data_IF_929487689484
#
_entry.id   IF_929487689484
#
_cell.length_a   1.000
_cell.length_b   1.000
_cell.length_c   1.000
_cell.angle_alpha   90.00
_cell.angle_beta   90.00
_cell.angle_gamma   90.00
#
_symmetry.space_group_name_H-M   'P 1'
#
loop_
_entity.id
_entity.type
_entity.pdbx_description
1 polymer ?
#
# COMPACT_ATOMS: atom_id res chain seq x y z
N UNK A 1 -12.50 -14.10 3.39
CA UNK A 1 -12.09 -14.76 4.46
C UNK A 1 -13.20 -14.66 5.89
N UNK A 2 -13.45 -13.49 6.58
CA UNK A 2 -14.13 -13.08 8.02
C UNK A 2 -15.11 -13.90 8.14
N UNK A 3 -16.54 -13.96 7.03
CA UNK A 3 -17.37 -14.77 7.32
C UNK A 3 -17.29 -16.46 7.76
N UNK A 4 -15.59 -16.81 6.15
CA UNK A 4 -15.77 -18.20 6.57
C UNK A 4 -15.09 -18.80 7.76
N UNK A 5 -14.48 -17.43 8.69
CA UNK A 5 -13.92 -18.12 9.78
C UNK A 5 -14.63 -17.82 10.99
N UNK A 6 -16.16 -17.34 11.00
CA UNK A 6 -17.02 -17.12 11.46
C UNK A 6 -18.09 -18.11 12.26
N UNK A 7 -18.29 -18.84 13.07
CA UNK A 7 -19.84 -19.63 13.40
C UNK A 7 -20.26 -18.93 12.76
N UNK A 8 -21.06 -17.72 12.61
CA UNK A 8 -22.38 -16.96 12.42
C UNK A 8 -21.92 -16.05 11.24
N UNK A 9 -22.68 -15.99 10.08
CA UNK A 9 -22.44 -14.82 9.05
C UNK A 9 -22.40 -13.37 9.90
N UNK A 10 -21.32 -13.00 10.50
CA UNK A 10 -21.41 -11.72 11.34
C UNK A 10 -20.74 -10.54 10.82
N UNK A 11 -19.98 -10.84 10.13
CA UNK A 11 -19.93 -9.79 9.20
C UNK A 11 -19.77 -9.27 7.76
N UNK A 12 -21.49 -8.73 8.07
CA UNK A 12 -21.46 -8.37 6.46
C UNK A 12 -20.77 -7.18 6.33
N UNK A 13 -19.77 -7.11 4.75
CA UNK A 13 -19.33 -6.24 4.26
C UNK A 13 -20.20 -5.14 4.14
N UNK A 14 -20.38 -3.71 3.80
CA UNK A 14 -21.48 -3.25 3.36
C UNK A 14 -22.01 -3.35 2.37
N UNK A 15 -22.80 -3.68 2.04
CA UNK A 15 -23.30 -4.65 0.67
C UNK A 15 -23.54 -2.94 0.19
N UNK A 16 -22.61 -2.50 -0.84
CA UNK A 16 -23.06 -1.62 -1.85
C UNK A 16 -23.93 -1.62 -2.69
N UNK A 17 -25.14 -1.61 -2.19
CA UNK A 17 -26.66 -1.57 -2.50
C UNK A 17 -26.27 -0.06 -3.62
N UNK A 18 -26.75 -1.15 -5.31
CA UNK A 18 -26.87 0.01 -6.10
C UNK A 18 -28.06 0.64 -6.55
N UNK A 19 -28.54 1.02 -5.43
CA UNK A 19 -30.31 2.09 -5.35
C UNK A 19 -30.10 2.98 -4.22
N UNK A 20 -30.54 4.24 -4.81
CA UNK A 20 -30.62 5.55 -4.91
C UNK A 20 -30.13 6.08 -3.60
N UNK A 21 -28.83 7.33 -4.19
CA UNK A 21 -27.84 7.82 -3.60
C UNK A 21 -27.34 7.77 -1.69
N UNK A 22 -26.60 6.69 -1.58
CA UNK A 22 -26.37 6.15 -0.56
C UNK A 22 -25.27 6.59 -0.22
N UNK A 23 -24.61 7.37 0.54
CA UNK A 23 -23.33 7.89 1.14
C UNK A 23 -22.23 6.84 0.62
N UNK A 24 -21.21 7.03 0.12
CA UNK A 24 -20.35 6.50 -0.20
C UNK A 24 -19.33 7.17 1.02
N UNK A 25 -18.99 6.37 2.19
CA UNK A 25 -17.81 7.00 3.10
C UNK A 25 -16.75 7.28 2.22
N UNK A 26 -16.53 8.18 2.74
CA UNK A 26 -15.58 8.91 2.49
C UNK A 26 -13.86 8.38 2.84
N UNK A 27 -13.02 7.31 2.38
CA UNK A 27 -11.61 7.35 2.43
C UNK A 27 -11.29 7.42 4.12
N UNK A 28 -11.32 8.48 4.31
CA UNK A 28 -11.21 8.96 5.72
C UNK A 28 -12.30 8.78 7.14
N UNK A 29 -13.85 8.10 6.68
CA UNK A 29 -14.31 7.85 7.56
C UNK A 29 -14.27 6.18 7.66
N UNK A 30 -14.01 5.70 6.22
CA UNK A 30 -13.36 4.51 6.54
C UNK A 30 -12.21 4.09 7.26
N UNK A 31 -11.18 4.69 7.23
CA UNK A 31 -10.16 4.66 8.35
C UNK A 31 -10.66 5.33 9.53
N UNK A 32 -11.32 5.93 9.59
CA UNK A 32 -11.88 6.55 11.25
C UNK A 32 -12.66 4.90 11.81
N UNK A 33 -13.45 4.31 10.87
CA UNK A 33 -14.11 2.96 11.22
C UNK A 33 -13.04 1.75 11.83
N UNK A 34 -11.79 1.94 11.36
CA UNK A 34 -10.89 0.99 10.81
C UNK A 34 -9.63 1.33 11.94
N UNK A 35 -9.48 2.51 12.73
CA UNK A 35 -8.41 3.26 12.96
C UNK A 35 -8.04 2.51 14.40
N UNK A 36 -9.29 2.26 15.70
CA UNK A 36 -8.78 1.23 16.78
C UNK A 36 -8.30 0.01 16.61
N UNK A 37 -8.60 -0.81 15.49
CA UNK A 37 -8.09 -1.92 15.08
C UNK A 37 -6.37 -1.62 14.55
N UNK A 38 -6.47 -0.78 13.90
CA UNK A 38 -5.28 -0.13 13.27
C UNK A 38 -4.20 -0.44 14.68
N UNK A 39 -4.43 1.02 15.46
CA UNK A 39 -4.11 1.26 16.62
C UNK A 39 -3.26 0.49 17.28
N UNK A 40 -4.46 -0.56 18.10
CA UNK A 40 -4.26 -1.96 18.47
C UNK A 40 -2.75 -2.54 18.26
N UNK A 41 -3.34 -3.03 16.65
CA UNK A 41 -1.90 -3.93 16.03
C UNK A 41 -0.44 -2.75 16.28
N UNK A 42 -0.59 -1.44 15.94
CA UNK A 42 0.49 -0.67 15.91
C UNK A 42 1.23 -0.75 17.70
N UNK A 43 -0.05 -0.67 18.78
CA UNK A 43 0.74 -0.70 20.14
C UNK A 43 0.78 -2.25 20.65
N UNK A 44 0.70 -3.18 19.50
CA UNK A 44 1.19 -4.51 20.33
C UNK A 44 2.61 -5.13 19.89
N UNK A 45 3.24 -3.67 18.84
CA UNK A 45 4.58 -4.19 18.51
C UNK A 45 4.42 -4.04 16.87
N UNK A 46 3.56 -4.40 16.14
CA UNK A 46 3.20 -3.95 14.55
C UNK A 46 4.10 -2.66 14.04
N UNK A 47 5.10 -2.82 13.33
CA UNK A 47 6.24 -1.89 12.89
C UNK A 47 5.38 -0.98 11.47
N UNK A 48 4.78 -1.54 10.44
CA UNK A 48 3.76 -1.64 9.57
C UNK A 48 2.77 -2.21 9.41
N UNK A 49 1.52 -1.89 8.93
CA UNK A 49 0.86 -2.50 8.99
C UNK A 49 0.21 -2.01 7.31
N UNK A 50 -0.19 -2.86 6.34
CA UNK A 50 -0.74 -2.68 5.39
C UNK A 50 -2.22 -3.00 4.78
N UNK A 51 -3.17 -2.23 5.06
CA UNK A 51 -4.84 -2.66 4.97
C UNK A 51 -5.02 -3.03 3.44
N UNK A 52 -5.17 -3.91 3.18
CA UNK A 52 -6.16 -3.29 1.51
C UNK A 52 -7.29 -3.26 1.35
N UNK A 53 -7.90 -2.19 0.59
CA UNK A 53 -8.95 -2.08 0.25
C UNK A 53 -9.63 -2.22 -0.97
N UNK A 54 -9.26 -3.36 -1.09
CA UNK A 54 -9.88 -3.65 -2.93
C UNK A 54 -10.12 -2.29 -3.88
N UNK A 55 -10.94 -1.89 -4.43
CA UNK A 55 -11.16 -1.15 -5.78
C UNK A 55 -10.88 0.46 -4.76
N UNK A 56 -10.24 0.55 -3.33
CA UNK A 56 -10.11 1.39 -3.12
C UNK A 56 -8.78 1.46 -2.74
N UNK A 57 -7.82 0.79 -2.71
CA UNK A 57 -6.49 0.66 -2.84
C UNK A 57 -6.32 0.49 -1.60
N UNK A 58 -5.60 0.84 -0.74
CA UNK A 58 -4.07 0.59 0.50
C UNK A 58 -4.02 1.79 1.25
N UNK A 59 -4.53 1.35 3.13
CA UNK A 59 -3.71 2.22 3.66
C UNK A 59 -2.35 1.91 4.07
N UNK A 60 -1.25 2.38 4.80
CA UNK A 60 0.03 1.98 4.64
C UNK A 60 -0.15 2.58 6.51
N UNK A 61 -0.04 2.46 7.20
CA UNK A 61 0.14 2.54 8.50
C UNK A 61 1.11 2.71 9.09
N UNK A 62 2.21 3.32 10.42
CA UNK A 62 3.38 2.84 11.34
C UNK A 62 3.78 3.87 12.16
N UNK A 63 4.27 3.43 13.04
CA UNK A 63 4.55 3.44 14.06
C UNK A 63 5.67 3.31 14.73
N UNK A 64 6.46 4.58 15.16
CA UNK A 64 7.44 4.89 15.87
C UNK A 64 8.32 4.45 14.63
N UNK A 65 8.75 5.33 13.52
CA UNK A 65 9.59 4.99 12.53
C UNK A 65 10.99 5.30 12.41
N UNK A 66 11.71 6.21 13.50
CA UNK A 66 12.74 6.45 13.42
C UNK A 66 14.00 5.09 13.10
N UNK A 67 13.21 4.39 14.10
CA UNK A 67 14.17 3.10 14.36
C UNK A 67 13.41 1.89 13.06
N UNK A 68 12.48 2.28 12.39
CA UNK A 68 12.25 1.67 11.62
C UNK A 68 12.89 1.80 10.62
N UNK A 69 12.91 2.69 9.88
CA UNK A 69 13.48 3.32 8.63
C UNK A 69 15.15 3.32 8.68
N UNK A 70 15.93 3.43 9.82
CA UNK A 70 17.27 3.06 9.90
C UNK A 70 17.47 1.17 9.96
N UNK A 71 16.71 0.51 10.28
CA UNK A 71 16.66 -1.08 10.23
C UNK A 71 16.57 -1.63 8.79
N UNK A 72 15.76 -0.52 7.73
CA UNK A 72 15.49 -0.86 6.03
C UNK A 72 16.57 -0.20 5.19
N UNK A 73 17.00 0.57 5.85
CA UNK A 73 18.16 1.72 5.01
C UNK A 73 19.58 1.09 5.20
N UNK A 74 20.21 0.57 6.50
CA UNK A 74 20.89 0.09 7.19
C UNK A 74 21.46 -1.30 5.92
N UNK A 75 20.71 -2.08 5.72
CA UNK A 75 20.90 -3.08 5.21
C UNK A 75 20.84 -3.15 3.54
N UNK A 76 20.21 -2.04 3.24
CA UNK A 76 20.27 -1.73 1.46
C UNK A 76 21.91 -1.40 1.44
N UNK A 77 22.76 -0.97 1.63
CA UNK A 77 24.19 -0.59 1.78
C UNK A 77 24.93 -1.67 1.17
N UNK A 78 24.67 -2.80 1.80
CA UNK A 78 25.50 -3.97 1.60
C UNK A 78 24.92 -4.94 0.15
N UNK A 79 24.95 -4.80 -0.74
CA UNK A 79 24.94 -5.81 -2.04
C UNK A 79 24.62 -5.13 -3.45
N UNK A 80 25.65 -5.97 -4.01
CA UNK A 80 25.88 -5.82 -5.82
C UNK A 80 24.79 -4.99 -6.72
N UNK A 81 24.94 -4.24 -7.77
CA UNK A 81 24.86 -3.61 -8.60
C UNK A 81 24.39 -3.49 -9.86
N UNK A 82 23.82 -5.43 -10.26
CA UNK A 82 22.99 -5.61 -11.37
C UNK A 82 21.70 -5.66 -11.74
N UNK A 83 20.83 -6.11 -10.48
CA UNK A 83 19.31 -6.06 -10.21
C UNK A 83 18.59 -4.98 -10.30
N UNK A 84 19.19 -3.78 -9.69
CA UNK A 84 18.46 -2.77 -9.74
C UNK A 84 17.44 -1.66 -10.86
N UNK A 85 16.85 -2.50 -12.14
CA UNK A 85 15.92 -1.80 -12.78
C UNK A 85 15.23 -1.17 -12.28
N UNK A 86 13.88 -1.96 -11.60
CA UNK A 86 13.24 -1.18 -10.77
C UNK A 86 13.64 -0.27 -10.34
N UNK A 87 14.53 -0.08 -9.75
CA UNK A 87 14.35 1.07 -8.68
C UNK A 87 15.21 2.15 -9.66
N UNK A 88 15.93 2.03 -10.57
CA UNK A 88 16.89 2.89 -11.41
C UNK A 88 14.99 3.68 -12.41
N UNK A 89 13.98 2.88 -12.52
CA UNK A 89 12.66 3.35 -13.04
C UNK A 89 12.14 3.98 -12.77
N UNK A 90 11.92 3.41 -11.38
CA UNK A 90 10.83 4.24 -10.35
C UNK A 90 11.85 5.39 -9.79
N UNK A 91 13.03 5.18 -9.50
CA UNK A 91 13.70 6.89 -9.16
C UNK A 91 13.30 7.91 -10.14
N UNK A 92 13.65 7.46 -11.30
CA UNK A 92 13.54 8.11 -12.62
C UNK A 92 12.33 8.97 -12.92
N UNK A 93 11.42 8.18 -12.77
CA UNK A 93 9.85 8.26 -12.95
C UNK A 93 9.11 9.25 -11.37
N UNK A 94 9.82 8.96 -10.68
CA UNK A 94 9.03 9.24 -8.65
C UNK A 94 10.53 9.57 -7.96
N UNK A 95 11.44 10.86 -8.35
CA UNK A 95 12.53 10.88 -7.58
C UNK A 95 11.52 11.22 -6.33
N UNK A 96 12.80 10.76 -5.22
CA UNK A 96 12.38 11.28 -3.69
C UNK A 96 13.03 12.17 -3.35
N UNK A 97 12.34 13.61 -3.97
CA UNK A 97 11.91 14.99 -3.76
C UNK A 97 10.78 14.89 -2.79
N UNK A 98 9.60 14.41 -3.09
CA UNK A 98 8.67 14.80 -2.26
C UNK A 98 8.53 13.72 -1.55
N UNK A 99 9.37 12.69 -0.96
CA UNK A 99 9.68 12.05 0.57
C UNK A 99 10.62 12.68 1.39
N UNK A 100 11.25 13.70 1.05
CA UNK A 100 12.12 14.49 2.21
C UNK A 100 11.49 15.38 2.85
N UNK A 101 10.03 15.66 2.14
CA UNK A 101 9.14 16.34 3.49
C UNK A 101 8.11 14.85 4.01
N UNK A 102 8.06 13.87 3.92
CA UNK A 102 7.45 13.02 4.42
C UNK A 102 8.82 12.49 5.74
N UNK A 103 9.68 12.16 5.48
CA UNK A 103 10.81 11.97 5.97
C UNK A 103 11.38 12.60 7.10
N UNK A 104 11.15 14.12 7.03
CA UNK A 104 11.16 14.94 7.91
C UNK A 104 10.13 15.20 8.73
N UNK A 105 8.53 15.19 7.77
CA UNK A 105 7.60 14.88 8.98
C UNK A 105 7.84 13.95 9.76
N UNK A 106 8.22 12.54 9.81
CA UNK A 106 7.97 11.76 10.54
C UNK A 106 9.52 11.75 11.37
N UNK A 107 10.59 12.49 11.25
CA UNK A 107 11.61 11.84 12.10
C UNK A 107 11.33 13.41 12.87
N UNK A 108 10.32 14.57 13.06
CA UNK A 108 10.32 15.58 14.01
C UNK A 108 9.07 14.76 14.95
N UNK A 109 7.88 14.08 14.45
CA UNK A 109 7.19 13.59 15.22
C UNK A 109 6.52 12.37 15.84
N UNK A 110 6.82 12.16 17.05
CA UNK A 110 5.98 11.06 17.77
C UNK A 110 4.94 10.46 17.61
N UNK A 111 4.74 9.64 17.22
CA UNK A 111 3.50 9.06 16.22
C UNK A 111 3.37 7.77 15.78
N UNK A 112 1.60 7.40 15.41
CA UNK A 112 1.65 6.80 14.55
C UNK A 112 0.89 8.11 13.17
N UNK A 113 1.50 7.33 11.92
CA UNK A 113 0.94 7.99 10.44
C UNK A 113 0.21 6.97 9.83
N UNK A 114 -0.75 7.63 8.92
CA UNK A 114 -1.52 6.55 7.81
C UNK A 114 -1.62 7.42 6.84
N UNK A 115 -1.03 6.70 5.69
CA UNK A 115 -1.71 7.20 4.62
C UNK A 115 -2.52 6.15 3.45
N UNK A 116 -3.32 7.06 2.79
CA UNK A 116 -4.04 6.20 1.89
C UNK A 116 -3.25 6.14 0.01
N UNK A 117 -3.13 5.19 -0.29
CA UNK A 117 -2.55 4.97 -2.01
C UNK A 117 -3.94 4.28 -2.66
N UNK A 118 -4.31 5.47 -3.67
CA UNK A 118 -5.37 4.54 -4.10
C UNK A 118 -5.35 3.92 -5.14
N UNK A 119 -5.85 2.85 -5.77
CA UNK A 119 -6.10 2.30 -6.87
C UNK A 119 -6.43 2.40 -7.90
N UNK A 120 -5.09 2.44 -8.95
CA UNK A 120 -5.73 2.80 -9.93
C UNK A 120 -7.04 2.16 -10.72
N UNK A 121 -7.83 2.69 -11.85
CA UNK A 121 -8.78 2.24 -12.52
C UNK A 121 -8.40 0.46 -13.26
N UNK A 122 -8.86 0.12 -13.25
CA UNK A 122 -8.91 -1.54 -13.42
C UNK A 122 -10.09 -2.10 -14.67
N UNK A 123 -9.54 -2.91 -15.97
CA UNK A 123 -10.44 -3.90 -16.60
C UNK A 123 -10.54 -5.04 -15.34
N UNK A 124 -11.20 -5.39 -14.70
CA UNK A 124 -10.75 -6.76 -13.61
C UNK A 124 -11.62 -7.90 -14.61
N UNK A 125 -10.75 -9.11 -14.65
CA UNK A 125 -10.83 -10.11 -14.99
C UNK A 125 -10.81 -11.38 -14.04
N UNK A 126 -9.76 -11.40 -13.13
CA UNK A 126 -10.20 -11.93 -12.29
C UNK A 126 -9.60 -11.10 -10.61
N UNK A 127 -10.05 -11.16 -9.58
CA UNK A 127 -9.38 -11.20 -8.31
C UNK A 127 -8.90 -12.03 -7.26
N UNK A 128 -8.20 -13.05 -7.88
CA UNK A 128 -8.14 -13.96 -6.96
C UNK A 128 -6.51 -13.68 -7.47
N UNK A 129 -5.51 -13.73 -6.36
CA UNK A 129 -3.93 -13.55 -6.23
C UNK A 129 -3.33 -11.51 -6.76
N UNK A 130 -4.45 -11.04 -6.08
CA UNK A 130 -4.38 -9.89 -6.21
C UNK A 130 -3.94 -8.90 -5.12
N UNK A 131 -4.19 -10.11 -3.85
CA UNK A 131 -3.09 -9.63 -2.70
C UNK A 131 -2.04 -10.00 -2.35
N UNK A 132 -1.69 -11.37 -3.09
CA UNK A 132 -0.08 -12.07 -3.26
C UNK A 132 0.76 -11.46 -4.48
N UNK A 133 0.29 -10.71 -5.27
CA UNK A 133 0.82 -9.97 -6.54
C UNK A 133 1.07 -8.64 -5.38
N UNK A 134 0.02 -7.69 -4.10
CA UNK A 134 0.52 -6.70 -3.69
C UNK A 134 1.90 -6.65 -2.73
N UNK A 135 1.87 -7.78 -2.36
CA UNK A 135 2.71 -8.48 -1.44
C UNK A 135 3.93 -8.36 -1.63
N UNK A 136 4.07 -9.14 -3.03
CA UNK A 136 5.14 -9.84 -3.89
C UNK A 136 5.95 -8.59 -4.40
N UNK A 137 4.86 -7.57 -5.21
CA UNK A 137 5.18 -6.29 -5.72
C UNK A 137 6.05 -5.35 -4.38
N UNK A 138 5.36 -5.29 -2.73
CA UNK A 138 5.77 -4.52 -2.18
C UNK A 138 7.67 -5.24 -1.89
N UNK A 139 7.55 -6.49 -1.73
CA UNK A 139 8.65 -7.14 -1.04
C UNK A 139 10.06 -7.09 -2.16
N UNK A 140 9.78 -7.01 -3.33
CA UNK A 140 10.61 -7.22 -4.93
C UNK A 140 11.10 -5.93 -4.73
N UNK A 141 10.25 -4.63 -4.63
CA UNK A 141 11.04 -3.22 -4.26
C UNK A 141 11.70 -3.01 -3.31
N UNK A 142 11.07 -3.41 -1.96
CA UNK A 142 11.87 -2.73 -0.65
C UNK A 142 13.03 -3.64 -0.71
N UNK A 143 13.59 -5.37 -1.56
CA UNK A 143 14.44 -5.66 -1.81
C UNK A 143 15.83 -5.23 -2.99
N UNK A 144 15.19 -4.54 -3.55
CA UNK A 144 15.78 -3.24 -4.83
C UNK A 144 15.99 -2.36 -4.27
N UNK A 145 15.65 -2.02 -2.80
CA UNK A 145 16.23 -0.75 -2.50
C UNK A 145 15.18 0.53 -2.36
N UNK A 146 13.66 0.62 -2.69
CA UNK A 146 13.19 1.33 -2.68
C UNK A 146 12.26 1.81 -1.43
N UNK A 147 11.86 2.97 -0.86
CA UNK A 147 11.81 2.98 0.40
C UNK A 147 10.28 2.26 -0.02
N UNK A 148 9.14 2.50 1.64
CA UNK A 148 8.39 1.89 2.12
C UNK A 148 7.26 2.45 0.92
N UNK A 149 6.66 3.49 0.67
CA UNK A 149 5.65 4.64 -0.35
C UNK A 149 5.96 3.79 -1.36
N UNK A 150 7.17 4.00 -1.83
CA UNK A 150 7.29 3.33 -3.22
C UNK A 150 6.86 2.07 -3.16
N UNK A 151 7.50 1.36 -2.38
CA UNK A 151 6.87 0.08 -2.56
C UNK A 151 5.68 -0.50 -2.33
N UNK A 152 5.20 0.28 -1.48
CA UNK A 152 3.43 0.03 -1.14
C UNK A 152 2.92 0.54 -2.57
N UNK A 153 3.24 1.69 -3.34
CA UNK A 153 2.80 1.93 -5.01
C UNK A 153 3.04 0.94 -5.81
N UNK A 154 4.28 -0.11 -5.53
CA UNK A 154 4.79 -0.68 -6.74
C UNK A 154 3.88 -2.12 -6.50
N UNK A 155 3.74 -2.24 -5.09
CA UNK A 155 2.88 -3.43 -4.51
C UNK A 155 0.90 -3.29 -5.06
N UNK A 156 0.59 -1.55 -5.46
CA UNK A 156 -0.68 -1.16 -5.44
C UNK A 156 -0.62 -1.43 -7.02
N UNK A 157 0.40 -1.01 -8.39
CA UNK A 157 0.32 -1.58 -9.24
C UNK A 157 0.60 -2.62 -9.86
N UNK A 158 1.03 -3.57 -8.91
CA UNK A 158 1.30 -4.95 -9.24
C UNK A 158 0.13 -5.84 -8.88
N UNK A 159 -0.58 -5.74 -8.06
CA UNK A 159 -2.31 -5.91 -7.86
C UNK A 159 -2.93 -5.89 -8.71
N UNK A 160 -3.11 -4.45 -9.70
CA UNK A 160 -3.23 -3.66 -10.91
C UNK A 160 -3.16 -5.03 -11.68
N UNK A 161 -2.41 -5.38 -12.17
CA UNK A 161 -1.62 -6.11 -13.23
C UNK A 161 -2.39 -7.48 -13.00
N UNK A 162 -2.21 -7.86 -11.92
CA UNK A 162 -3.27 -9.14 -11.55
C UNK A 162 -4.58 -9.28 -11.58
N UNK A 163 -5.14 -8.05 -11.26
CA UNK A 163 -6.95 -8.59 -11.06
C UNK A 163 -7.01 -8.03 -13.01
N UNK A 164 -6.22 -7.44 -13.81
CA UNK A 164 -6.25 -7.67 -15.27
C UNK A 164 -5.70 -8.87 -16.02
N UNK A 165 -5.28 -10.12 -15.37
CA UNK A 165 -4.99 -10.68 -15.97
C UNK A 165 -5.54 -12.11 -15.61
N UNK A 166 -5.74 -13.32 -16.40
CA UNK A 166 -6.47 -14.41 -15.61
C UNK A 166 -6.07 -15.69 -15.00
N UNK A 167 -4.49 -15.31 -14.76
CA UNK A 167 -3.98 -16.23 -13.97
C UNK A 167 -3.55 -15.46 -12.50
N UNK A 168 -3.53 -16.20 -11.34
CA UNK A 168 -3.20 -15.59 -10.10
C UNK A 168 -1.71 -14.29 -10.09
N UNK A 169 -1.31 -14.66 -11.08
CA UNK A 169 -0.09 -13.99 -10.77
C UNK A 169 0.40 -13.94 -12.79
N UNK A 170 -0.03 -12.00 -13.38
CA UNK A 170 0.69 -12.41 -14.56
C UNK A 170 1.88 -13.30 -14.83
N UNK A 171 1.78 -13.73 -16.12
CA UNK A 171 3.03 -14.08 -16.80
C UNK A 171 3.99 -13.41 -17.05
N UNK A 172 3.48 -12.17 -17.86
CA UNK A 172 4.73 -10.86 -17.33
C UNK A 172 4.18 -9.86 -16.94
N UNK A 173 4.89 -9.17 -16.23
CA UNK A 173 5.18 -7.54 -15.71
C UNK A 173 5.73 -6.69 -16.36
N UNK A 174 5.12 -5.95 -17.14
CA UNK A 174 5.54 -4.92 -17.92
C UNK A 174 6.71 -3.60 -16.92
N UNK A 175 7.89 -3.50 -16.61
CA UNK A 175 8.12 -2.84 -15.41
C UNK A 175 7.72 -1.07 -16.28
N UNK A 176 7.63 -0.92 -17.21
CA UNK A 176 6.94 0.21 -17.55
C UNK A 176 5.47 0.59 -17.07
N UNK A 177 4.56 -0.04 -17.53
CA UNK A 177 3.84 0.17 -16.71
C UNK A 177 3.22 0.15 -15.25
N UNK A 178 4.21 -1.01 -14.54
CA UNK A 178 4.52 -0.62 -13.06
C UNK A 178 5.25 0.80 -12.42
N UNK A 179 6.16 1.20 -13.36
CA UNK A 179 6.38 2.22 -13.20
C UNK A 179 5.37 4.02 -13.62
N UNK A 180 4.83 3.73 -14.50
CA UNK A 180 4.02 4.77 -14.95
C UNK A 180 2.60 4.91 -13.56
N UNK A 181 2.09 3.57 -12.92
CA UNK A 181 0.81 3.34 -12.23
C UNK A 181 1.50 3.97 -11.06
N UNK A 182 2.74 3.58 -10.42
CA UNK A 182 3.24 3.88 -9.60
C UNK A 182 3.06 5.19 -9.32
N UNK A 183 4.18 5.77 -10.08
CA UNK A 183 3.85 7.22 -10.32
C UNK A 183 2.40 7.74 -10.14
N UNK A 184 1.46 7.36 -10.56
CA UNK A 184 0.19 7.99 -10.61
C UNK A 184 -0.30 7.31 -9.23
N UNK A 185 0.04 6.43 -8.36
CA UNK A 185 -0.53 6.26 -7.15
C UNK A 185 -0.22 7.14 -5.59
N UNK A 186 1.43 7.48 -6.28
CA UNK A 186 2.36 8.20 -5.40
C UNK A 186 1.72 9.56 -5.26
N UNK A 187 1.51 10.45 -6.42
CA UNK A 187 0.80 11.37 -6.62
C UNK A 187 -0.24 11.45 -6.03
N UNK A 188 -1.42 10.77 -6.28
CA UNK A 188 -2.70 10.44 -5.50
C UNK A 188 -2.65 10.23 -4.15
N UNK A 189 -1.68 10.02 -3.65
CA UNK A 189 -1.48 9.28 -2.30
C UNK A 189 -1.67 10.75 -1.84
N UNK A 190 -3.08 10.54 -0.17
CA UNK A 190 -3.08 11.26 0.60
C UNK A 190 -2.41 10.99 2.36
N UNK A 191 -2.53 11.54 2.74
CA UNK A 191 -1.29 11.43 4.28
C UNK A 191 -3.34 11.35 4.79
N UNK A 192 -3.68 10.49 6.08
CA UNK A 192 -4.95 9.98 6.88
C UNK A 192 -3.96 10.76 8.25
N UNK A 193 -5.18 11.30 8.85
CA UNK A 193 -4.70 12.05 10.28
C UNK A 193 -5.51 10.81 11.18
N UNK A 194 -4.64 10.78 11.91
CA UNK A 194 -5.06 9.87 13.42
C UNK A 194 -6.00 11.22 14.34
N UNK A 195 -5.53 12.14 14.16
CA UNK A 195 -6.48 13.25 15.20
C UNK A 195 -6.33 12.75 16.46
N UNK A 196 -6.29 13.22 17.27
CA UNK A 196 -6.00 13.07 19.21
C UNK A 196 -7.61 12.86 19.35
#
# INVERSE_FOLDING_TARGET
MANALSSQQRFSFVQRHTNTEKWLPSVQSLFDLLKPAILLLLERGIKLLIVTLGSDGVFVCFRDVADFLKDITIKNKEEVDHNRQLLKLINKNCPPHHHESFLRFVQMSSGSFAFHLPAPPASVVSLTGAGDCLVGGILSSLCSGLDIMQSAAVGVATAKEAVEAFNNVPVEISLNRIASETHKILSGAKQLIFDA
#
